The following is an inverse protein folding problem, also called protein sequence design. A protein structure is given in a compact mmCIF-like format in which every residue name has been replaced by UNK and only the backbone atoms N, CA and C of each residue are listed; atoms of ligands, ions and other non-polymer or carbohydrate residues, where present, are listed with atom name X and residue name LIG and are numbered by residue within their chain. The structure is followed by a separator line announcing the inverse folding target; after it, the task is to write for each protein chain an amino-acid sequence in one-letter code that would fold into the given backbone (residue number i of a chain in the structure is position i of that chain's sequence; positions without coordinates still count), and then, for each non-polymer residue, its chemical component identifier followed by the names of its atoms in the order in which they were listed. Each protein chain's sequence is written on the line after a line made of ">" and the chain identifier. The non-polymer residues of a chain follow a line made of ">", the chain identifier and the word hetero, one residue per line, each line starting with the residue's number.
data_IF_507981820817
#
_entry.id   IF_507981820817
#
_cell.length_a   1.000
_cell.length_b   1.000
_cell.length_c   1.000
_cell.angle_alpha   90.00
_cell.angle_beta   90.00
_cell.angle_gamma   90.00
#
_symmetry.space_group_name_H-M   'P 1'
#
loop_
_entity.id
_entity.type
_entity.pdbx_description
1 polymer ?
#
# COMPACT_ATOMS: atom_id res chain seq x y z
N UNK A 1 11.86 -7.99 5.49
CA UNK A 1 11.75 -8.18 3.93
C UNK A 1 11.64 -5.92 4.34
N UNK A 2 12.00 -5.64 3.33
CA UNK A 2 11.64 -4.54 2.73
C UNK A 2 11.59 -4.10 0.89
N UNK A 3 10.29 -3.88 0.77
CA UNK A 3 10.01 -3.03 -0.25
C UNK A 3 9.84 -1.60 -0.96
N UNK A 4 9.91 -1.23 -1.65
CA UNK A 4 9.71 0.14 -1.73
C UNK A 4 9.42 0.88 -3.45
N UNK A 5 8.33 1.33 -3.59
CA UNK A 5 7.98 1.59 -4.90
C UNK A 5 8.36 3.37 -5.08
N UNK A 6 8.87 3.65 -6.29
CA UNK A 6 9.34 4.82 -6.68
C UNK A 6 8.62 5.84 -6.51
N UNK A 7 9.05 6.96 -6.37
CA UNK A 7 7.97 8.02 -6.03
C UNK A 7 7.46 8.59 -7.14
N UNK A 8 6.00 8.52 -7.24
CA UNK A 8 5.32 9.70 -8.39
C UNK A 8 5.40 10.84 -7.89
N UNK A 9 6.69 11.60 -8.77
CA UNK A 9 6.00 13.31 -8.67
C UNK A 9 4.34 13.65 -8.13
N UNK A 10 4.11 14.39 -6.97
CA UNK A 10 3.29 15.01 -6.80
C UNK A 10 2.39 15.54 -7.93
N UNK A 11 1.73 14.77 -8.30
CA UNK A 11 0.62 15.39 -9.31
C UNK A 11 0.69 14.95 -10.93
N UNK A 12 2.00 13.73 -11.13
CA UNK A 12 1.79 12.82 -12.19
C UNK A 12 0.48 12.11 -12.24
N UNK A 13 -0.64 12.47 -12.73
CA UNK A 13 -1.45 11.35 -13.04
C UNK A 13 -0.94 10.39 -13.89
N UNK A 14 -1.22 9.00 -13.48
CA UNK A 14 -1.03 7.90 -13.91
C UNK A 14 0.40 6.98 -13.65
N UNK A 15 0.94 7.31 -12.68
CA UNK A 15 1.85 6.37 -12.03
C UNK A 15 1.83 5.77 -10.72
N UNK A 16 0.93 4.80 -11.29
CA UNK A 16 0.26 3.97 -10.32
C UNK A 16 1.98 2.83 -9.65
N UNK A 17 2.84 2.89 -8.27
CA UNK A 17 3.75 2.01 -8.20
C UNK A 17 3.25 1.61 -7.05
N UNK A 18 3.28 -0.29 -7.56
CA UNK A 18 3.07 -1.10 -6.86
C UNK A 18 4.13 -1.76 -6.36
N UNK A 19 4.27 -1.51 -4.29
CA UNK A 19 5.38 -1.81 -4.08
C UNK A 19 4.98 -3.74 -3.70
N UNK A 20 4.54 -4.30 -3.79
CA UNK A 20 3.64 -5.37 -3.48
C UNK A 20 2.12 -5.97 -3.65
N UNK A 21 1.99 -7.21 -4.86
CA UNK A 21 0.90 -7.25 -5.13
C UNK A 21 1.14 -8.75 -4.30
N UNK A 22 -0.22 -8.88 -4.09
CA UNK A 22 -0.52 -10.27 -3.53
C UNK A 22 -1.96 -11.05 -4.08
N UNK A 23 -2.10 -11.99 -4.68
CA UNK A 23 -2.72 -12.54 -5.43
C UNK A 23 -3.18 -14.09 -5.14
N UNK A 24 -2.33 -14.58 -4.24
CA UNK A 24 -2.54 -15.71 -3.45
C UNK A 24 -3.54 -16.38 -1.84
N UNK A 25 -4.37 -17.08 -1.79
CA UNK A 25 -4.92 -17.32 -0.48
C UNK A 25 -3.65 -17.85 0.82
N UNK A 26 -3.91 -17.52 1.62
CA UNK A 26 -3.43 -17.78 3.37
C UNK A 26 -2.02 -17.14 2.79
N UNK A 27 -1.90 -15.49 2.36
CA UNK A 27 -0.46 -15.33 2.46
C UNK A 27 -0.29 -14.56 3.94
N UNK A 28 0.68 -14.62 4.20
CA UNK A 28 1.17 -14.19 5.60
C UNK A 28 2.63 -13.70 5.81
N UNK A 29 2.53 -11.98 5.99
CA UNK A 29 3.76 -10.79 6.26
C UNK A 29 4.22 -11.16 7.68
N UNK A 30 5.23 -10.99 7.68
CA UNK A 30 6.12 -11.03 9.25
C UNK A 30 7.01 -9.97 9.22
N UNK A 31 7.00 -8.73 10.58
CA UNK A 31 8.31 -8.05 10.26
C UNK A 31 8.79 -7.69 8.86
N UNK A 32 7.85 -6.91 7.70
CA UNK A 32 8.42 -6.56 6.76
C UNK A 32 7.89 -4.91 6.70
N UNK A 33 8.41 -4.15 5.71
CA UNK A 33 7.98 -3.25 5.39
C UNK A 33 7.79 -2.95 4.31
N UNK A 34 6.74 -1.90 4.03
CA UNK A 34 6.11 -2.28 2.43
C UNK A 34 5.76 -0.62 2.35
N UNK A 35 7.13 0.38 1.55
CA UNK A 35 6.66 1.39 1.29
C UNK A 35 7.03 2.13 0.16
N UNK A 36 5.65 3.22 -0.15
CA UNK A 36 5.21 3.65 -1.34
C UNK A 36 4.70 5.02 -1.44
N UNK A 37 3.88 5.22 -2.32
CA UNK A 37 3.16 7.09 -3.17
C UNK A 37 2.12 6.07 -2.77
N UNK A 38 1.26 5.77 -4.25
CA UNK A 38 0.27 5.91 -4.31
C UNK A 38 0.10 4.55 -5.13
N UNK A 39 -1.35 3.29 -4.14
CA UNK A 39 -1.46 1.97 -4.87
C UNK A 39 0.06 1.38 -4.37
N UNK A 40 0.46 1.57 -3.00
CA UNK A 40 1.27 0.60 -2.58
C UNK A 40 1.37 -0.65 -2.49
N UNK A 41 0.25 -0.99 -1.61
CA UNK A 41 -0.31 -2.74 -1.48
C UNK A 41 -1.38 -3.02 -2.31
N UNK A 42 -1.14 -3.49 -3.21
CA UNK A 42 -2.46 -4.57 -3.99
C UNK A 42 -2.63 -5.68 -3.11
N UNK A 43 -3.71 -5.61 -2.16
CA UNK A 43 -4.24 -6.78 -1.90
C UNK A 43 -5.13 -7.18 -2.48
N UNK A 44 -5.58 -7.86 -3.39
CA UNK A 44 -6.33 -8.27 -4.69
C UNK A 44 -7.02 -9.47 -3.98
N UNK A 45 -6.97 -10.39 -3.92
CA UNK A 45 -7.79 -11.35 -2.79
C UNK A 45 -7.42 -11.92 -2.60
N UNK A 46 -8.38 -12.79 -1.84
CA UNK A 46 -8.17 -14.45 -0.61
C UNK A 46 -7.87 -13.74 0.65
N UNK A 47 -7.52 -14.68 1.99
CA UNK A 47 -7.04 -14.29 3.17
C UNK A 47 -5.41 -13.72 3.32
N UNK A 48 -5.65 -13.04 3.68
CA UNK A 48 -3.96 -12.57 4.07
C UNK A 48 -3.47 -12.00 5.91
N UNK A 49 -2.65 -12.51 6.25
CA UNK A 49 -2.44 -11.94 7.47
C UNK A 49 -0.71 -10.87 7.49
N UNK A 50 -1.02 -10.11 8.11
CA UNK A 50 0.25 -9.00 8.18
C UNK A 50 1.00 -8.79 9.69
N UNK A 51 1.56 -9.34 10.17
CA UNK A 51 2.33 -9.05 11.71
C UNK A 51 3.48 -8.71 11.93
N UNK A 52 3.52 -7.09 12.86
CA UNK A 52 4.25 -6.53 12.97
C UNK A 52 5.63 -5.99 11.94
N UNK A 53 4.02 -5.60 10.95
CA UNK A 53 5.04 -4.83 9.57
C UNK A 53 4.88 -3.09 9.38
N UNK A 54 5.09 -2.65 8.78
CA UNK A 54 5.05 -1.34 8.50
C UNK A 54 5.07 -0.93 7.53
N UNK A 55 3.26 -0.26 7.22
CA UNK A 55 2.84 -0.06 5.68
C UNK A 55 2.97 1.45 5.51
N UNK A 56 3.67 2.16 4.39
CA UNK A 56 3.42 3.40 4.29
C UNK A 56 3.11 4.04 2.65
N UNK A 57 2.72 4.93 3.03
CA UNK A 57 2.19 5.60 1.44
C UNK A 57 1.52 6.82 1.62
N UNK A 58 0.60 7.55 0.42
CA UNK A 58 -0.03 8.36 0.25
C UNK A 58 -1.64 8.70 -0.19
N UNK A 59 -1.91 8.34 -1.06
CA UNK A 59 -3.18 7.72 -1.44
C UNK A 59 -3.40 6.69 -1.74
N UNK A 60 -4.30 5.71 -1.27
CA UNK A 60 -4.94 4.38 -1.73
C UNK A 60 -3.54 3.52 -1.46
N UNK A 61 -2.86 3.74 -0.37
CA UNK A 61 -1.73 2.97 0.05
C UNK A 61 -1.85 1.22 -0.18
N UNK A 62 -2.98 0.99 0.54
CA UNK A 62 -3.52 -0.71 0.78
C UNK A 62 -4.82 -0.70 -0.05
N UNK A 63 -4.92 -1.21 -1.23
CA UNK A 63 -6.02 -1.48 -2.04
C UNK A 63 -6.44 -2.76 -2.88
N UNK A 64 -7.74 -2.88 -2.55
CA UNK A 64 -8.09 -4.44 -3.51
C UNK A 64 -9.25 -5.03 -2.82
N UNK A 65 -9.65 -6.45 -2.93
CA UNK A 65 -10.63 -6.98 -2.30
C UNK A 65 -10.10 -8.01 -1.32
N UNK A 66 -9.16 -8.16 -1.06
CA UNK A 66 -8.42 -9.33 -0.07
C UNK A 66 -9.20 -8.58 1.31
N UNK A 67 -9.24 -9.97 1.68
CA UNK A 67 -9.44 -10.11 3.27
C UNK A 67 -8.66 -10.05 4.36
N UNK A 68 -8.13 -9.43 4.57
CA UNK A 68 -6.33 -8.86 5.49
C UNK A 68 -6.73 -8.56 7.00
N UNK A 69 -5.77 -9.21 7.71
CA UNK A 69 -5.71 -8.90 8.65
C UNK A 69 -4.85 -8.24 9.50
N UNK A 70 -4.19 -7.35 10.18
CA UNK A 70 -2.98 -6.50 10.56
C UNK A 70 -3.38 -6.77 11.82
N UNK A 71 -2.31 -7.42 12.87
CA UNK A 71 -1.80 -7.56 13.78
C UNK A 71 -0.45 -6.76 14.14
N UNK A 72 -0.34 -5.86 15.12
CA UNK A 72 0.76 -4.83 15.14
C UNK A 72 1.23 -4.41 14.78
N UNK A 73 0.58 -4.16 13.77
CA UNK A 73 1.24 -3.39 12.23
C UNK A 73 1.24 -1.48 12.44
N UNK A 74 2.13 -1.23 11.66
CA UNK A 74 2.24 0.45 11.41
C UNK A 74 1.80 0.96 10.11
N UNK A 75 0.84 1.54 10.42
CA UNK A 75 0.11 2.45 9.37
C UNK A 75 0.52 4.00 9.14
N UNK A 76 0.91 4.43 8.13
CA UNK A 76 1.93 5.66 8.00
C UNK A 76 1.38 6.39 7.25
N UNK A 77 0.25 7.13 7.07
CA UNK A 77 -0.21 8.27 5.59
C UNK A 77 1.15 9.68 5.62
N UNK A 78 1.32 9.58 4.34
CA UNK A 78 3.08 10.61 4.11
C UNK A 78 1.93 11.67 3.02
N UNK A 79 0.93 11.67 2.97
CA UNK A 79 -0.12 12.53 1.57
C UNK A 79 0.06 14.18 2.24
N UNK A 80 0.88 14.89 1.71
CA UNK A 80 0.93 16.37 2.01
C UNK A 80 0.03 17.01 1.06
N UNK A 81 -1.22 16.61 0.14
CA UNK A 81 -2.69 17.07 -0.21
C UNK A 81 -3.43 16.34 0.24
N UNK A 82 -4.62 16.75 0.72
CA UNK A 82 -5.82 16.54 1.13
C UNK A 82 -6.60 16.64 -0.01
N UNK A 83 -6.97 15.41 -0.92
CA UNK A 83 -7.76 15.60 -2.74
C UNK A 83 -6.64 16.10 -3.82
N UNK A 84 -7.06 14.91 -4.60
CA UNK A 84 -6.45 15.63 -5.98
C UNK A 84 -7.72 16.78 -6.38
N UNK A 85 -6.68 17.68 -6.86
CA UNK A 85 -7.53 18.89 -7.32
C UNK A 85 -8.45 18.24 -9.03
N UNK A 86 -9.42 17.83 -8.78
CA UNK A 86 -9.75 17.38 -10.08
C UNK A 86 -10.80 18.99 -9.98
N UNK A 87 -9.80 19.84 -11.43
CA UNK A 87 -10.36 20.63 -11.82
C UNK A 87 -11.33 20.05 -13.07
N UNK A 88 -12.27 20.32 -12.86
CA UNK A 88 -13.52 20.50 -13.42
C UNK A 88 -12.91 21.84 -14.25
#
# INVERSE_FOLDING_TARGET
>A
MQNTSPSSALGSMGKQAVALEISGDKAAFYKCSFLGYQDTLYDCYGRHYFKDNRIKGTINFIFGDGQSYYETCSLESIAETFGSPSRK
#
